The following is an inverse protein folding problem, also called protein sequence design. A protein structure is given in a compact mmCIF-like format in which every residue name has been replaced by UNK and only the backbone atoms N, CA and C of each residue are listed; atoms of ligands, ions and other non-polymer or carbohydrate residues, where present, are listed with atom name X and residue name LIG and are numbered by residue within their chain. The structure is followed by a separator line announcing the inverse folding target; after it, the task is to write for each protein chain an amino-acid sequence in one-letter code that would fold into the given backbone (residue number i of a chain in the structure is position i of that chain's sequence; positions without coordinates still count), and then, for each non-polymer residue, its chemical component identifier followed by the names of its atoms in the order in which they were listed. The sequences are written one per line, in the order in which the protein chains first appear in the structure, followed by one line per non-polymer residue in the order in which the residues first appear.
data_IF_653160782100
#
_entry.id   IF_653160782100
#
_cell.length_a   1.000
_cell.length_b   1.000
_cell.length_c   1.000
_cell.angle_alpha   90.00
_cell.angle_beta   90.00
_cell.angle_gamma   90.00
#
_symmetry.space_group_name_H-M   'P 1'
#
loop_
_entity.id
_entity.type
_entity.pdbx_description
1 polymer ?
#
# COMPACT_ATOMS: atom_id res chain seq x y z
N UNK A 1 -27.03 -30.66 61.07
CA UNK A 1 -25.84 -30.24 61.89
C UNK A 1 -24.83 -31.61 60.53
N UNK A 2 -25.06 -32.91 60.36
CA UNK A 2 -23.96 -33.78 59.38
C UNK A 2 -24.30 -33.72 58.60
N UNK A 3 -25.12 -33.44 57.58
CA UNK A 3 -25.41 -33.23 56.03
C UNK A 3 -25.01 -31.89 55.42
N UNK A 4 -24.62 -31.04 56.66
CA UNK A 4 -24.06 -29.50 56.14
C UNK A 4 -22.57 -29.92 56.26
N UNK A 5 -22.41 -30.46 57.33
CA UNK A 5 -20.43 -30.65 57.69
C UNK A 5 -20.12 -31.27 56.26
N UNK A 6 -20.69 -32.65 55.75
CA UNK A 6 -20.37 -33.62 54.67
C UNK A 6 -20.18 -32.90 53.56
N UNK A 7 -21.34 -32.02 53.25
CA UNK A 7 -20.92 -30.66 52.15
C UNK A 7 -19.98 -29.79 51.83
N UNK A 8 -20.29 -29.00 53.33
CA UNK A 8 -18.73 -28.11 53.38
C UNK A 8 -17.04 -28.98 53.08
N UNK A 9 -17.47 -30.02 53.55
CA UNK A 9 -15.82 -31.05 53.66
C UNK A 9 -15.84 -31.55 51.91
N UNK A 10 -16.48 -31.84 51.23
CA UNK A 10 -16.40 -32.06 50.07
C UNK A 10 -16.15 -30.80 48.78
N UNK A 11 -16.36 -29.75 49.36
CA UNK A 11 -16.60 -28.31 48.72
C UNK A 11 -15.11 -28.16 49.27
N UNK A 12 -14.40 -28.34 49.84
CA UNK A 12 -13.15 -27.64 50.56
C UNK A 12 -12.48 -28.51 49.55
N UNK A 13 -12.55 -30.29 49.32
CA UNK A 13 -11.66 -30.87 49.13
C UNK A 13 -11.66 -30.89 47.60
N UNK A 14 -12.52 -30.16 46.92
CA UNK A 14 -12.97 -29.93 45.53
C UNK A 14 -12.21 -28.77 45.12
N UNK A 15 -12.15 -27.28 45.85
CA UNK A 15 -11.17 -26.75 46.11
C UNK A 15 -9.73 -26.72 46.23
N UNK A 16 -9.24 -27.67 46.86
CA UNK A 16 -7.98 -27.75 47.45
C UNK A 16 -7.24 -28.71 46.21
N UNK A 17 -7.98 -29.72 45.54
CA UNK A 17 -7.55 -30.51 43.98
C UNK A 17 -7.38 -29.46 42.92
N UNK A 18 -8.07 -28.48 42.84
CA UNK A 18 -8.22 -28.08 41.57
C UNK A 18 -6.79 -26.59 42.10
N UNK A 19 -6.61 -26.28 43.53
CA UNK A 19 -5.69 -25.29 43.85
C UNK A 19 -4.11 -25.90 43.15
N UNK A 20 -4.27 -27.34 43.53
CA UNK A 20 -2.88 -28.58 43.77
C UNK A 20 -2.75 -28.84 41.87
N UNK A 21 -3.73 -28.92 41.40
CA UNK A 21 -3.74 -29.32 39.85
C UNK A 21 -2.79 -27.51 39.23
N UNK A 22 -3.96 -26.63 39.30
CA UNK A 22 -3.30 -26.03 38.81
C UNK A 22 -1.74 -25.40 39.41
N UNK A 23 -1.43 -25.11 40.73
CA UNK A 23 0.09 -25.30 40.66
C UNK A 23 0.87 -26.91 40.36
N UNK A 24 0.80 -27.79 39.91
CA UNK A 24 1.56 -28.28 39.60
C UNK A 24 1.59 -27.99 38.20
N UNK A 25 0.62 -27.51 37.51
CA UNK A 25 0.62 -27.20 36.10
C UNK A 25 1.57 -26.43 35.77
N UNK A 26 1.35 -25.43 36.68
CA UNK A 26 2.22 -23.91 36.82
C UNK A 26 3.80 -24.70 37.08
N UNK A 27 4.12 -24.80 37.85
CA UNK A 27 5.37 -26.23 38.42
C UNK A 27 6.38 -26.80 37.34
N UNK A 28 5.46 -27.21 36.25
CA UNK A 28 5.96 -28.27 35.18
C UNK A 28 6.30 -27.12 33.94
N UNK A 29 5.40 -26.54 33.61
CA UNK A 29 5.69 -25.17 32.93
C UNK A 29 6.74 -24.43 33.40
N UNK A 30 7.44 -24.30 34.18
CA UNK A 30 8.27 -23.39 34.82
C UNK A 30 9.62 -24.58 35.03
N UNK A 31 9.60 -25.54 35.15
CA UNK A 31 10.70 -26.83 35.38
C UNK A 31 10.91 -27.79 34.06
N UNK A 32 9.92 -27.30 33.32
CA UNK A 32 10.35 -27.86 31.75
C UNK A 32 11.47 -27.44 30.81
N UNK A 33 12.92 -27.73 30.68
CA UNK A 33 13.71 -27.62 29.54
C UNK A 33 13.53 -27.22 28.57
N UNK A 34 13.56 -25.61 27.98
CA UNK A 34 13.07 -25.26 26.40
C UNK A 34 14.13 -26.41 25.61
N UNK A 35 13.55 -26.82 24.83
CA UNK A 35 14.56 -27.35 23.64
C UNK A 35 15.26 -26.59 23.24
N UNK A 36 17.06 -26.56 22.56
CA UNK A 36 17.57 -25.91 22.01
C UNK A 36 16.96 -25.05 20.73
N UNK A 37 16.95 -23.85 21.08
CA UNK A 37 16.43 -23.34 19.24
C UNK A 37 17.35 -23.53 18.57
N UNK A 38 17.03 -24.76 17.93
CA UNK A 38 18.36 -24.79 16.51
C UNK A 38 18.03 -23.23 15.79
N UNK A 39 19.69 -22.66 15.75
CA UNK A 39 19.39 -21.00 15.19
C UNK A 39 19.00 -21.42 13.48
N UNK A 40 18.08 -21.02 13.05
CA UNK A 40 17.21 -21.00 12.15
C UNK A 40 17.96 -20.31 11.28
N UNK A 41 19.53 -20.80 11.01
CA UNK A 41 19.88 -20.17 9.37
C UNK A 41 18.80 -20.64 7.86
N UNK A 42 18.66 -19.10 7.73
CA UNK A 42 17.17 -18.60 6.95
C UNK A 42 17.99 -19.55 5.34
N UNK A 43 18.34 -20.87 5.42
CA UNK A 43 18.34 -20.98 3.76
C UNK A 43 16.97 -21.83 2.96
N UNK A 44 17.51 -20.19 1.81
CA UNK A 44 16.03 -20.70 0.97
C UNK A 44 16.94 -21.45 -0.04
N UNK A 45 15.75 -23.02 0.29
CA UNK A 45 15.47 -24.33 -0.55
C UNK A 45 14.49 -23.99 -1.19
N UNK A 46 14.49 -24.27 -2.51
CA UNK A 46 13.72 -24.30 -3.42
C UNK A 46 12.90 -25.96 -3.17
N UNK A 47 11.91 -26.26 -3.43
CA UNK A 47 11.35 -27.12 -3.66
C UNK A 47 11.15 -27.77 -5.06
N UNK A 48 12.06 -28.70 -5.65
CA UNK A 48 11.61 -29.35 -6.98
C UNK A 48 11.04 -30.22 -7.27
N UNK A 49 9.93 -29.97 -7.61
CA UNK A 49 8.95 -30.67 -8.48
C UNK A 49 9.22 -30.98 -9.98
N UNK A 50 9.38 -32.03 -10.59
CA UNK A 50 9.63 -32.56 -12.10
C UNK A 50 8.39 -32.62 -12.22
N UNK A 51 7.89 -32.60 -13.47
CA UNK A 51 7.14 -33.32 -14.15
C UNK A 51 7.57 -33.38 -15.57
N UNK A 52 7.64 -34.28 -16.39
CA UNK A 52 8.84 -35.06 -17.92
C UNK A 52 8.26 -33.96 -18.73
N UNK A 53 9.06 -33.10 -19.41
CA UNK A 53 9.36 -32.91 -20.87
C UNK A 53 10.53 -33.79 -21.29
N UNK A 54 10.26 -34.53 -21.96
CA UNK A 54 11.71 -34.79 -23.04
C UNK A 54 12.09 -34.02 -24.00
N UNK A 55 13.28 -33.73 -23.52
CA UNK A 55 14.02 -33.34 -25.00
C UNK A 55 15.71 -33.48 -24.93
N UNK A 56 15.92 -34.45 -25.86
CA UNK A 56 17.18 -35.14 -26.38
C UNK A 56 18.28 -33.92 -26.15
N UNK A 57 19.33 -34.62 -25.40
CA UNK A 57 20.36 -33.67 -24.83
C UNK A 57 21.16 -32.94 -26.41
N UNK A 58 21.75 -31.81 -26.05
CA UNK A 58 23.14 -31.74 -26.95
C UNK A 58 23.63 -30.57 -25.68
N UNK A 59 24.72 -30.67 -24.74
CA UNK A 59 25.36 -29.65 -24.14
C UNK A 59 26.15 -29.08 -25.34
N UNK A 60 25.99 -27.70 -24.94
CA UNK A 60 27.02 -26.82 -25.59
C UNK A 60 26.52 -25.52 -24.55
N UNK A 61 27.69 -24.67 -23.97
CA UNK A 61 27.80 -23.77 -23.36
C UNK A 61 26.95 -22.39 -23.55
N UNK A 62 26.03 -21.90 -22.23
CA UNK A 62 24.86 -21.02 -22.64
C UNK A 62 25.44 -19.65 -22.27
N UNK A 63 26.05 -18.48 -22.97
CA UNK A 63 26.00 -17.49 -22.47
C UNK A 63 24.47 -16.73 -22.65
N UNK A 64 24.12 -16.33 -21.56
CA UNK A 64 23.30 -14.80 -22.16
C UNK A 64 21.86 -15.38 -22.68
N UNK A 65 21.04 -16.33 -22.26
CA UNK A 65 19.67 -16.53 -23.40
C UNK A 65 18.59 -15.77 -22.33
N UNK A 66 18.90 -15.58 -20.97
CA UNK A 66 17.72 -15.25 -19.74
C UNK A 66 16.88 -13.64 -20.81
N UNK A 67 18.24 -13.07 -21.08
CA UNK A 67 17.47 -11.31 -21.70
C UNK A 67 16.99 -11.55 -22.99
N UNK A 68 17.06 -12.58 -23.78
CA UNK A 68 16.42 -12.63 -25.19
C UNK A 68 15.16 -13.18 -25.22
N UNK A 69 15.30 -14.17 -24.19
CA UNK A 69 14.10 -14.94 -24.11
C UNK A 69 12.77 -14.53 -23.14
N UNK A 70 13.53 -13.54 -21.95
CA UNK A 70 12.39 -12.43 -21.90
C UNK A 70 12.25 -11.39 -22.66
N UNK A 71 12.56 -10.57 -23.60
CA UNK A 71 12.50 -9.78 -24.63
C UNK A 71 11.31 -10.24 -25.84
N UNK A 72 11.62 -11.37 -25.93
CA UNK A 72 10.62 -12.05 -26.90
C UNK A 72 9.08 -12.82 -26.15
N UNK A 73 8.97 -12.98 -24.87
CA UNK A 73 7.66 -13.38 -24.31
C UNK A 73 7.40 -12.00 -24.04
N UNK A 74 7.39 -10.75 -24.23
CA UNK A 74 6.73 -9.62 -23.55
C UNK A 74 6.18 -9.09 -24.72
N UNK A 75 6.86 -9.56 -26.39
CA UNK A 75 6.51 -8.78 -27.61
C UNK A 75 5.19 -10.10 -27.96
N UNK A 76 5.22 -11.13 -27.40
CA UNK A 76 3.98 -12.08 -27.85
C UNK A 76 2.63 -12.10 -26.69
N UNK A 77 2.74 -11.33 -26.00
CA UNK A 77 1.39 -11.10 -25.02
C UNK A 77 0.85 -9.68 -25.64
N UNK A 78 -0.52 -10.45 -26.22
CA UNK A 78 -0.93 -9.54 -27.27
C UNK A 78 -2.24 -9.34 -26.50
N UNK A 79 -2.19 -7.87 -26.08
CA UNK A 79 -3.81 -7.43 -25.34
C UNK A 79 -4.87 -7.40 -26.12
N UNK A 80 -5.36 -7.43 -25.27
CA UNK A 80 -7.30 -7.70 -25.90
C UNK A 80 -7.58 -6.05 -26.18
N UNK A 81 -8.16 -5.71 -27.28
CA UNK A 81 -8.80 -4.68 -27.70
C UNK A 81 -9.93 -4.46 -27.12
N UNK A 82 -9.95 -3.22 -26.71
CA UNK A 82 -11.33 -2.83 -25.60
C UNK A 82 -11.66 -1.51 -26.15
N UNK A 83 -12.32 -1.22 -27.14
CA UNK A 83 -13.05 -0.21 -28.03
C UNK A 83 -13.28 0.93 -26.97
N UNK A 84 -14.09 0.73 -25.83
CA UNK A 84 -14.22 1.75 -24.97
C UNK A 84 -13.03 3.07 -24.13
N UNK A 85 -12.15 2.10 -24.30
CA UNK A 85 -10.69 1.96 -23.57
C UNK A 85 -9.74 3.17 -24.23
N UNK A 86 -9.72 2.56 -25.66
CA UNK A 86 -8.66 2.43 -26.65
C UNK A 86 -8.73 3.82 -27.15
N UNK A 87 -7.16 4.43 -26.79
CA UNK A 87 -7.06 6.33 -27.86
C UNK A 87 -6.66 6.23 -28.41
N UNK A 88 -6.81 6.89 -29.85
CA UNK A 88 -6.31 7.03 -30.63
C UNK A 88 -4.52 7.62 -30.51
N UNK A 89 -3.39 7.15 -30.67
CA UNK A 89 -2.32 7.52 -30.22
C UNK A 89 -1.67 8.06 -31.30
N UNK A 90 -1.85 8.91 -32.23
CA UNK A 90 -1.86 10.25 -32.92
C UNK A 90 -2.54 11.03 -32.27
N UNK A 91 -3.53 11.06 -31.47
CA UNK A 91 -4.18 12.44 -30.76
C UNK A 91 -3.45 12.52 -29.03
N UNK A 92 -2.19 11.78 -29.03
CA UNK A 92 -1.56 11.64 -27.67
C UNK A 92 0.17 12.34 -28.23
N UNK A 93 0.34 13.08 -27.31
CA UNK A 93 1.69 13.88 -27.77
C UNK A 93 2.26 13.91 -26.10
N UNK A 94 3.48 13.47 -26.13
CA UNK A 94 4.26 12.96 -24.84
C UNK A 94 5.48 14.06 -24.60
N UNK A 95 5.01 14.50 -23.57
CA UNK A 95 5.68 15.77 -23.28
C UNK A 95 6.96 14.91 -21.94
N UNK A 96 7.40 16.13 -20.93
CA UNK A 96 8.58 15.83 -20.35
C UNK A 96 8.03 14.87 -18.96
N UNK A 97 9.25 14.08 -18.54
CA UNK A 97 9.20 12.86 -17.35
C UNK A 97 8.76 13.81 -16.23
N UNK A 98 7.50 12.97 -15.42
CA UNK A 98 6.98 13.31 -14.19
C UNK A 98 7.63 12.34 -13.20
N UNK A 99 8.15 11.36 -13.56
CA UNK A 99 8.72 10.44 -12.59
C UNK A 99 9.02 9.18 -13.16
N UNK A 100 10.30 8.61 -12.82
CA UNK A 100 10.75 7.10 -13.07
C UNK A 100 10.81 6.53 -11.82
N UNK A 101 10.68 4.97 -11.98
CA UNK A 101 10.96 4.54 -10.73
C UNK A 101 10.31 3.00 -10.61
N UNK A 102 10.09 2.10 -9.37
CA UNK A 102 9.87 1.25 -10.02
C UNK A 102 8.80 0.40 -10.43
N UNK A 103 7.67 0.97 -10.53
CA UNK A 103 6.36 1.23 -11.23
C UNK A 103 6.30 1.79 -12.90
N UNK A 104 7.31 1.85 -13.43
CA UNK A 104 7.83 2.40 -14.36
C UNK A 104 7.94 3.45 -15.33
N UNK A 105 7.65 4.36 -15.73
CA UNK A 105 7.68 5.75 -16.30
C UNK A 105 6.43 6.16 -16.33
N UNK A 106 6.46 7.96 -15.70
CA UNK A 106 5.26 8.60 -16.08
C UNK A 106 5.58 9.52 -17.00
N UNK A 107 5.48 10.20 -17.86
CA UNK A 107 5.35 11.72 -18.70
C UNK A 107 3.89 12.26 -18.42
N UNK A 108 4.33 13.49 -18.81
CA UNK A 108 3.06 14.69 -18.81
C UNK A 108 3.26 14.38 -20.38
N UNK A 109 1.48 14.71 -20.87
CA UNK A 109 1.01 14.42 -22.13
C UNK A 109 -0.17 15.54 -22.49
N UNK A 110 -0.63 15.82 -23.63
CA UNK A 110 -1.61 16.65 -24.17
C UNK A 110 -2.47 15.47 -24.95
N UNK A 111 -3.19 15.43 -24.70
CA UNK A 111 -4.21 14.17 -25.37
C UNK A 111 -5.59 15.13 -26.27
N UNK A 112 -5.41 15.41 -27.36
CA UNK A 112 -6.23 16.31 -28.14
C UNK A 112 -7.52 15.18 -28.35
N UNK A 113 -8.54 15.85 -28.42
CA UNK A 113 -10.32 14.91 -28.76
C UNK A 113 -10.47 14.23 -27.50
N UNK A 114 -9.89 14.09 -26.74
CA UNK A 114 -10.26 13.48 -25.47
C UNK A 114 -11.99 13.35 -25.14
N UNK A 115 -12.29 11.76 -25.02
CA UNK A 115 -13.86 11.84 -25.09
C UNK A 115 -14.56 12.50 -25.72
N UNK A 116 -14.27 12.81 -26.82
CA UNK A 116 -14.63 12.78 -28.30
C UNK A 116 -15.24 14.15 -27.68
N UNK A 117 -14.34 15.74 -27.11
CA UNK A 117 -14.79 17.09 -26.72
C UNK A 117 -13.20 17.68 -27.40
N UNK A 118 -14.10 18.86 -28.38
CA UNK A 118 -12.97 19.87 -28.88
C UNK A 118 -11.85 20.11 -27.89
N UNK A 119 -10.70 20.00 -28.07
CA UNK A 119 -9.25 21.12 -27.82
C UNK A 119 -8.75 20.12 -27.31
N UNK A 120 -8.10 20.65 -25.85
CA UNK A 120 -7.29 19.23 -25.74
C UNK A 120 -6.96 19.05 -23.95
N UNK A 121 -6.71 18.27 -23.34
CA UNK A 121 -6.60 17.77 -22.07
C UNK A 121 -5.32 17.58 -21.43
N UNK A 122 -4.70 18.40 -20.71
CA UNK A 122 -3.41 18.38 -19.82
C UNK A 122 -3.64 16.32 -19.07
N UNK A 123 -2.83 15.36 -19.69
CA UNK A 123 -3.04 14.06 -18.81
C UNK A 123 -1.40 13.46 -18.17
N UNK A 124 -1.74 12.61 -17.73
CA UNK A 124 -0.22 11.97 -17.36
C UNK A 124 -0.76 10.31 -18.13
N UNK A 125 0.65 9.74 -18.25
CA UNK A 125 0.58 8.98 -19.02
C UNK A 125 1.54 7.55 -18.76
N UNK A 126 0.92 6.49 -18.20
CA UNK A 126 2.00 5.86 -17.67
C UNK A 126 2.44 4.70 -18.70
N UNK A 127 3.53 4.18 -18.79
CA UNK A 127 4.13 3.41 -19.50
C UNK A 127 5.09 2.50 -18.68
N UNK A 128 6.03 1.54 -19.39
CA UNK A 128 6.95 0.73 -19.07
C UNK A 128 7.98 1.58 -19.85
N UNK A 129 9.02 0.87 -18.75
CA UNK A 129 10.52 1.33 -18.95
C UNK A 129 11.41 1.07 -20.53
N UNK A 130 12.42 1.22 -21.11
CA UNK A 130 12.99 0.50 -21.99
C UNK A 130 13.42 -0.77 -21.86
N UNK A 131 13.57 -1.23 -20.66
CA UNK A 131 14.12 -2.74 -19.56
C UNK A 131 13.34 -3.22 -18.61
N UNK A 132 11.84 -2.76 -18.76
CA UNK A 132 10.95 -3.48 -18.00
C UNK A 132 10.54 -4.73 -17.71
N UNK A 133 10.43 -5.40 -16.97
CA UNK A 133 10.29 -6.91 -16.56
C UNK A 133 8.86 -7.30 -16.67
N UNK A 134 8.82 -8.99 -16.79
CA UNK A 134 7.31 -9.11 -16.82
C UNK A 134 6.60 -8.71 -15.83
N UNK A 135 7.32 -8.84 -14.65
CA UNK A 135 6.40 -8.10 -13.49
C UNK A 135 6.09 -6.87 -13.48
N UNK A 136 6.52 -6.16 -14.05
CA UNK A 136 6.41 -4.46 -14.29
C UNK A 136 4.65 -4.58 -15.58
N UNK A 137 4.93 -5.53 -16.31
CA UNK A 137 4.18 -5.44 -17.50
C UNK A 137 2.68 -5.77 -16.98
N UNK A 138 2.90 -6.99 -15.98
CA UNK A 138 1.74 -7.26 -14.98
C UNK A 138 1.11 -6.49 -14.09
N UNK A 139 2.14 -5.76 -13.16
CA UNK A 139 1.70 -4.99 -12.69
C UNK A 139 0.75 -3.72 -13.32
N UNK A 140 1.32 -3.26 -14.66
CA UNK A 140 0.32 -2.31 -15.43
C UNK A 140 -0.42 -2.72 -16.00
N UNK A 141 -0.41 -3.60 -16.07
CA UNK A 141 -1.84 -4.61 -16.98
C UNK A 141 -2.81 -4.78 -15.74
N UNK A 142 -2.48 -4.88 -14.63
CA UNK A 142 -3.48 -5.31 -13.16
C UNK A 142 -3.95 -3.58 -12.91
N UNK A 143 -3.41 -2.68 -12.90
CA UNK A 143 -3.84 -1.54 -12.73
C UNK A 143 -4.68 -0.90 -13.79
N UNK A 144 -4.13 -1.01 -15.41
CA UNK A 144 -5.31 -1.08 -16.49
C UNK A 144 -6.61 -1.75 -16.10
N UNK A 145 -6.64 -3.23 -15.73
CA UNK A 145 -7.64 -3.79 -15.81
C UNK A 145 -8.85 -2.81 -14.40
N UNK A 146 -8.06 -2.86 -13.54
CA UNK A 146 -8.45 -2.65 -12.15
C UNK A 146 -9.37 -0.98 -12.63
N UNK A 147 -8.27 0.22 -13.26
CA UNK A 147 -8.98 1.41 -13.61
C UNK A 147 -9.93 1.49 -14.28
N UNK A 148 -10.45 0.52 -15.23
CA UNK A 148 -11.54 0.47 -15.79
C UNK A 148 -12.94 0.38 -15.32
N UNK A 149 -13.17 -0.53 -13.84
CA UNK A 149 -14.22 -0.55 -12.81
C UNK A 149 -14.06 0.63 -11.96
N UNK A 150 -13.02 1.22 -11.48
CA UNK A 150 -13.04 2.25 -10.66
C UNK A 150 -13.35 3.61 -10.87
N UNK A 151 -14.60 4.22 -10.76
CA UNK A 151 -14.87 6.23 -10.51
C UNK A 151 -15.10 6.80 -9.24
N UNK A 152 -14.22 6.98 -8.62
CA UNK A 152 -14.72 8.05 -7.37
C UNK A 152 -13.56 9.57 -8.15
N UNK A 153 -13.67 10.69 -6.89
CA UNK A 153 -13.65 11.99 -6.96
C UNK A 153 -11.83 11.94 -6.35
N UNK A 154 -11.76 10.53 -5.41
CA UNK A 154 -10.58 10.76 -4.48
C UNK A 154 -9.91 9.38 -5.39
N UNK A 155 -10.03 9.03 -6.23
CA UNK A 155 -8.84 7.85 -7.17
C UNK A 155 -8.96 8.10 -8.33
N UNK A 156 -7.39 7.97 -8.70
CA UNK A 156 -7.20 8.57 -9.90
C UNK A 156 -7.74 8.32 -11.30
N UNK A 157 -8.58 9.14 -11.42
CA UNK A 157 -9.28 8.75 -13.28
C UNK A 157 -8.03 8.31 -14.15
N UNK A 158 -8.99 7.25 -14.52
CA UNK A 158 -8.34 6.80 -16.24
C UNK A 158 -9.09 7.60 -17.27
N UNK A 159 -8.58 8.14 -18.17
CA UNK A 159 -8.92 8.76 -19.49
C UNK A 159 -8.97 6.98 -20.49
N UNK A 160 -8.23 6.82 -20.71
CA UNK A 160 -8.52 5.54 -21.61
C UNK A 160 -6.96 4.82 -21.83
N UNK A 161 -6.54 4.12 -22.62
CA UNK A 161 -5.15 3.65 -23.18
C UNK A 161 -4.83 3.35 -24.65
N UNK A 162 -3.64 3.80 -24.99
CA UNK A 162 -2.79 3.03 -26.57
C UNK A 162 -2.27 1.38 -25.85
N UNK A 163 -3.15 0.53 -26.27
CA UNK A 163 -3.00 -0.72 -26.46
C UNK A 163 -2.21 -1.57 -27.53
N UNK A 164 -2.89 -1.11 -28.46
CA UNK A 164 -2.77 -1.78 -29.87
C UNK A 164 -0.98 -0.66 -30.40
N UNK A 165 -0.57 -1.59 -31.46
CA UNK A 165 0.14 -1.00 -32.39
C UNK A 165 1.40 -0.13 -31.75
N UNK A 166 1.83 -0.60 -30.79
CA UNK A 166 3.36 -0.09 -30.20
C UNK A 166 3.15 -0.29 -28.20
N UNK A 167 3.59 0.49 -27.77
CA UNK A 167 3.74 0.22 -26.22
C UNK A 167 2.94 0.52 -25.69
N UNK A 168 2.11 -0.24 -24.34
CA UNK A 168 1.12 0.52 -23.73
C UNK A 168 0.99 1.74 -23.09
N UNK A 169 0.11 2.21 -23.20
CA UNK A 169 0.57 3.63 -22.23
C UNK A 169 -1.11 3.62 -21.93
N UNK A 170 -0.99 4.06 -20.64
CA UNK A 170 -2.52 4.37 -19.51
C UNK A 170 -2.17 6.03 -19.50
N UNK A 171 -3.60 6.19 -20.14
CA UNK A 171 -3.78 8.03 -19.86
C UNK A 171 -4.47 8.23 -18.80
N UNK A 172 -4.10 8.92 -17.85
CA UNK A 172 -4.56 9.35 -16.46
C UNK A 172 -5.16 10.56 -16.38
N UNK A 173 -5.17 11.15 -15.02
CA UNK A 173 -5.68 12.20 -14.52
C UNK A 173 -4.19 12.94 -14.20
N UNK A 174 -4.16 13.87 -14.89
CA UNK A 174 -2.98 14.73 -14.37
C UNK A 174 -3.04 15.29 -12.81
N UNK A 175 -2.13 14.80 -11.79
CA UNK A 175 -1.98 15.44 -10.95
C UNK A 175 -0.77 16.76 -10.39
N UNK A 176 -1.38 17.92 -10.93
CA UNK A 176 -0.22 18.94 -11.10
C UNK A 176 0.72 19.25 -10.04
N UNK A 177 0.52 18.76 -8.28
CA UNK A 177 1.30 19.40 -7.63
C UNK A 177 2.41 17.41 -7.01
N UNK A 178 1.96 16.66 -8.01
CA UNK A 178 2.91 15.54 -7.75
C UNK A 178 2.26 13.99 -6.43
N UNK A 179 3.35 13.72 -5.70
CA UNK A 179 2.43 12.65 -4.85
C UNK A 179 2.59 13.89 -3.53
N UNK A 180 1.76 13.16 -2.59
CA UNK A 180 1.55 13.87 -1.40
C UNK A 180 2.66 13.41 -0.10
N UNK A 181 3.45 12.52 -0.42
CA UNK A 181 4.53 13.20 0.66
C UNK A 181 5.89 14.03 -0.02
N UNK A 182 5.98 14.43 -1.42
CA UNK A 182 6.49 15.40 -1.68
C UNK A 182 6.03 16.42 -1.73
N UNK A 183 4.64 16.85 -1.77
CA UNK A 183 3.93 18.13 -1.79
C UNK A 183 4.19 18.25 -0.18
N UNK A 184 3.76 17.51 1.22
CA UNK A 184 4.01 17.93 2.37
C UNK A 184 5.64 18.05 2.54
N UNK A 185 6.45 17.78 1.89
CA UNK A 185 7.76 17.99 2.40
C UNK A 185 8.56 19.24 1.83
N UNK A 186 7.49 19.74 0.62
CA UNK A 186 7.94 21.26 0.29
C UNK A 186 7.27 22.18 1.02
N UNK A 187 5.59 21.57 1.90
CA UNK A 187 5.47 22.91 3.09
C UNK A 187 5.99 23.04 4.03
N UNK A 188 7.10 22.25 4.23
CA UNK A 188 8.07 22.84 5.24
C UNK A 188 9.40 23.36 4.86
N UNK A 189 9.49 24.16 4.14
CA UNK A 189 10.03 24.87 3.84
C UNK A 189 9.81 26.53 4.04
N UNK A 190 8.35 26.57 4.15
CA UNK A 190 7.85 28.06 4.17
C UNK A 190 7.66 28.09 5.99
N UNK A 191 8.30 27.20 6.41
CA UNK A 191 8.20 27.58 7.94
C UNK A 191 6.79 27.35 8.42
N UNK A 192 6.36 27.01 9.85
CA UNK A 192 5.81 27.33 10.65
C UNK A 192 5.06 29.31 10.48
N UNK A 193 4.02 28.95 10.45
CA UNK A 193 3.07 30.20 10.13
C UNK A 193 3.23 31.12 11.69
N UNK A 194 3.77 30.53 12.96
CA UNK A 194 3.79 31.60 14.27
C UNK A 194 5.60 31.52 13.91
N UNK A 195 6.53 31.71 13.08
CA UNK A 195 7.94 32.18 13.35
C UNK A 195 8.50 32.86 12.06
N UNK A 196 7.20 33.24 11.25
CA UNK A 196 7.47 34.18 10.02
C UNK A 196 6.62 35.50 10.80
N UNK A 197 7.11 36.15 12.16
CA UNK A 197 6.52 37.65 11.33
C UNK A 197 6.37 38.29 10.59
N UNK A 198 5.24 38.87 10.05
CA UNK A 198 4.48 39.25 9.19
C UNK A 198 4.78 38.56 7.80
N UNK A 199 4.47 37.65 7.68
CA UNK A 199 4.34 37.66 5.67
C UNK A 199 2.86 37.72 5.84
N UNK A 200 2.49 39.23 5.53
CA UNK A 200 1.01 39.55 4.87
C UNK A 200 0.11 38.08 4.00
N UNK A 201 -0.78 37.46 4.50
CA UNK A 201 -1.23 36.28 3.87
C UNK A 201 -1.75 37.27 2.25
N UNK A 202 -1.79 38.63 2.47
CA UNK A 202 -2.38 39.42 1.39
C UNK A 202 -1.82 39.45 -0.08
N UNK A 203 -0.47 38.50 -0.64
CA UNK A 203 0.10 38.70 -1.62
C UNK A 203 0.21 37.36 -2.49
N UNK A 204 -0.62 36.27 -1.88
CA UNK A 204 -0.25 35.19 -2.81
C UNK A 204 -1.01 34.90 -3.85
N UNK A 205 -0.90 35.27 -4.86
CA UNK A 205 -1.20 35.17 -6.04
C UNK A 205 -2.35 33.80 -6.57
N UNK A 206 -1.56 32.98 -5.81
CA UNK A 206 -2.54 31.62 -5.91
C UNK A 206 -3.00 31.02 -4.35
N UNK A 207 -4.14 30.98 -4.28
CA UNK A 207 -4.66 30.41 -2.67
C UNK A 207 -4.09 29.18 -2.20
N UNK A 208 -3.33 28.45 -3.43
CA UNK A 208 -3.13 26.57 -3.14
C UNK A 208 -1.20 26.77 -2.65
N UNK A 209 -0.65 28.31 -2.65
CA UNK A 209 0.96 28.11 -2.35
C UNK A 209 1.01 28.85 -0.77
N UNK A 210 -0.24 28.92 -0.28
CA UNK A 210 -0.62 28.84 0.82
C UNK A 210 0.33 28.14 2.26
N UNK A 211 0.60 28.53 3.25
CA UNK A 211 1.27 27.38 4.00
C UNK A 211 0.01 26.43 4.73
N UNK A 212 0.32 25.35 4.90
CA UNK A 212 -0.39 23.99 5.15
C UNK A 212 -1.10 24.30 6.62
N UNK A 213 -2.62 24.43 7.02
CA UNK A 213 -3.05 24.61 8.25
C UNK A 213 -3.04 22.89 8.64
N UNK A 214 -3.48 22.90 10.09
CA UNK A 214 -3.64 21.08 10.52
C UNK A 214 -5.51 20.83 10.21
N UNK A 215 -5.96 22.39 9.69
CA UNK A 215 -7.35 22.04 8.90
C UNK A 215 -7.54 21.25 7.21
N UNK A 216 -6.17 21.44 6.78
CA UNK A 216 -6.00 21.20 5.26
C UNK A 216 -5.61 19.74 5.54
N UNK A 217 -4.73 19.16 6.70
CA UNK A 217 -4.49 17.74 6.83
C UNK A 217 -5.13 17.03 7.70
N UNK A 218 -6.01 17.48 8.07
CA UNK A 218 -7.21 16.87 8.56
C UNK A 218 -8.30 16.86 7.07
N UNK A 219 -8.70 17.60 6.11
CA UNK A 219 -8.98 17.63 5.03
C UNK A 219 -8.54 16.49 3.97
N UNK A 220 -7.22 16.63 3.64
CA UNK A 220 -6.43 15.47 3.08
C UNK A 220 -6.64 14.15 3.36
N UNK A 221 -6.50 13.81 5.05
CA UNK A 221 -7.27 12.51 5.44
C UNK A 221 -8.43 11.91 5.23
N UNK A 222 -9.43 12.86 5.11
CA UNK A 222 -10.64 12.99 5.04
C UNK A 222 -11.09 12.38 3.76
N UNK A 223 -10.37 13.16 2.90
CA UNK A 223 -10.59 12.54 1.14
C UNK A 223 -10.22 11.62 1.29
N UNK A 224 -8.68 11.39 1.38
CA UNK A 224 -8.67 10.11 1.13
C UNK A 224 -9.15 8.45 1.73
N UNK A 225 -9.69 8.85 3.11
CA UNK A 225 -10.32 7.55 3.95
C UNK A 225 -11.70 7.56 3.24
N UNK A 226 -12.28 8.97 2.07
CA UNK A 226 -13.59 8.99 1.20
C UNK A 226 -13.14 7.96 0.24
N UNK A 227 -11.65 7.79 -0.36
CA UNK A 227 -11.31 7.01 -1.50
C UNK A 227 -11.55 5.48 -1.01
N UNK A 228 -10.80 5.23 -0.06
CA UNK A 228 -10.53 4.08 0.67
C UNK A 228 -11.66 3.09 0.95
N UNK A 229 -12.59 4.24 1.33
CA UNK A 229 -13.72 3.40 2.06
C UNK A 229 -14.87 2.90 0.41
N UNK A 230 -14.58 4.09 -1.04
CA UNK A 230 -15.10 3.72 -1.85
C UNK A 230 -14.14 2.33 -2.35
N UNK A 231 -13.01 2.07 -2.22
CA UNK A 231 -12.41 1.13 -3.06
C UNK A 231 -12.83 -0.44 -2.07
N UNK A 232 -13.07 -0.08 -0.81
CA UNK A 232 -13.69 -1.29 0.07
C UNK A 232 -14.65 -1.76 -0.55
N UNK A 233 -15.89 -1.10 -0.76
CA UNK A 233 -17.36 -1.03 -1.14
C UNK A 233 -17.13 -1.78 -2.33
N UNK A 234 -16.05 -1.32 -3.45
CA UNK A 234 -15.66 -2.45 -4.79
C UNK A 234 -14.90 -3.14 -4.21
N UNK A 235 -14.57 -3.73 -3.35
CA UNK A 235 -13.81 -5.14 -2.49
C UNK A 235 -12.42 -4.98 -3.40
N UNK A 236 -11.72 -3.67 -3.44
CA UNK A 236 -10.54 -4.14 -3.93
C UNK A 236 -9.21 -3.67 -2.74
N UNK A 237 -8.60 -4.63 -2.26
CA UNK A 237 -7.70 -4.33 -1.24
C UNK A 237 -6.17 -3.48 -2.30
N UNK A 238 -5.84 -2.79 -1.43
CA UNK A 238 -4.63 -1.42 -2.32
C UNK A 238 -3.48 -2.32 -1.92
N UNK A 239 -2.95 -2.53 -0.91
CA UNK A 239 -1.90 -3.09 -0.10
C UNK A 239 -0.50 -2.65 -0.46
N UNK A 240 -0.76 -1.14 -1.03
CA UNK A 240 0.32 -0.14 -0.79
C UNK A 240 0.21 1.23 -0.85
N UNK A 241 -0.77 1.17 0.03
CA UNK A 241 -1.58 3.08 0.41
C UNK A 241 -0.31 3.54 1.52
N UNK A 242 0.32 4.66 0.58
CA UNK A 242 1.28 4.89 1.40
C UNK A 242 0.53 6.79 0.84
N UNK A 243 1.57 7.72 1.72
CA UNK A 243 1.61 9.17 0.80
C UNK A 243 2.60 9.71 -0.65
N UNK A 244 3.41 8.32 -0.72
CA UNK A 244 4.30 8.49 -2.17
C UNK A 244 2.89 7.87 -3.08
N UNK A 245 1.93 7.26 -2.55
CA UNK A 245 1.05 6.41 -4.14
C UNK A 245 -0.25 7.28 -3.42
N UNK A 246 -0.17 8.58 -2.99
CA UNK A 246 -1.59 9.44 -3.07
C UNK A 246 -0.87 10.94 -3.93
N UNK A 247 -1.63 11.08 -5.05
CA UNK A 247 -1.23 12.24 -5.59
C UNK A 247 -2.27 13.82 -5.23
N UNK A 248 -1.43 14.71 -5.22
CA UNK A 248 -2.07 15.70 -5.25
C UNK A 248 -2.44 16.59 -6.63
N UNK A 249 -4.23 16.82 -7.06
CA UNK A 249 -4.53 17.26 -8.39
C UNK A 249 -4.94 18.75 -8.03
N UNK A 250 -5.37 19.33 -8.69
CA UNK A 250 -5.27 20.73 -9.36
C UNK A 250 -6.88 21.26 -7.70
N UNK A 251 -6.58 22.69 -7.00
CA UNK A 251 -7.42 22.74 -5.60
C UNK A 251 -7.49 21.79 -4.71
N UNK A 252 -6.01 21.21 -4.31
CA UNK A 252 -5.57 20.37 -3.16
C UNK A 252 -6.33 19.10 -3.00
N UNK A 253 -6.63 18.24 -4.53
CA UNK A 253 -7.26 17.52 -4.10
C UNK A 253 -6.89 16.24 -4.12
N UNK A 254 -6.97 15.16 -3.02
CA UNK A 254 -6.22 13.83 -2.61
C UNK A 254 -6.74 12.96 -4.24
N UNK A 255 -5.70 12.09 -4.57
CA UNK A 255 -6.39 10.57 -5.59
C UNK A 255 -5.37 9.77 -5.09
N UNK A 256 -6.20 8.89 -4.58
CA UNK A 256 -5.16 7.40 -4.92
C UNK A 256 -4.89 7.01 -5.74
N UNK A 257 -3.65 6.47 -6.19
CA UNK A 257 -3.09 6.59 -7.18
C UNK A 257 -1.69 4.91 -7.43
N UNK A 258 -1.53 4.15 -8.38
CA UNK A 258 -0.30 3.22 -7.95
C UNK A 258 -1.51 1.79 -7.60
N UNK A 259 -2.27 1.41 -8.47
CA UNK A 259 -3.20 0.36 -8.32
C UNK A 259 -2.08 -0.97 -8.76
N UNK A 260 -0.91 -1.01 -8.97
CA UNK A 260 0.03 -2.60 -9.25
C UNK A 260 0.15 -3.33 -8.58
N UNK A 261 -0.22 -3.32 -7.54
CA UNK A 261 -0.09 -3.91 -6.25
C UNK A 261 -2.03 -4.85 -6.06
N UNK A 262 -2.35 -4.29 -6.16
CA UNK A 262 -3.95 -4.20 -5.77
C UNK A 262 -4.68 -5.32 -6.28
N UNK A 263 -6.06 -5.66 -5.63
CA UNK A 263 -6.47 -7.10 -5.78
C UNK A 263 -8.08 -7.03 -5.34
N UNK A 264 -8.84 -8.09 -6.08
CA UNK A 264 -9.63 -8.30 -5.38
C UNK A 264 -10.14 -9.21 -4.41
N UNK A 265 -10.70 -9.15 -3.47
CA UNK A 265 -10.80 -10.02 -1.71
C UNK A 265 -11.20 -11.31 -2.18
N UNK A 266 -11.38 -11.53 -3.56
CA UNK A 266 -11.83 -13.10 -3.68
C UNK A 266 -11.27 -13.77 -4.54
N UNK A 267 -10.10 -13.05 -5.07
CA UNK A 267 -9.39 -13.89 -5.88
C UNK A 267 -8.35 -14.54 -5.00
N UNK A 268 -8.45 -16.07 -5.14
CA UNK A 268 -8.02 -16.75 -4.46
C UNK A 268 -6.27 -17.43 -4.95
N UNK A 269 -5.91 -17.11 -6.27
CA UNK A 269 -5.06 -16.75 -6.89
C UNK A 269 -3.84 -16.00 -6.15
N UNK A 270 -2.81 -16.68 -5.57
CA UNK A 270 -1.53 -16.99 -4.99
C UNK A 270 -0.55 -16.21 -5.95
N UNK A 271 -0.90 -14.81 -6.12
CA UNK A 271 0.20 -14.05 -6.62
C UNK A 271 0.88 -13.07 -5.28
N UNK A 272 1.98 -14.35 -4.87
CA UNK A 272 2.82 -13.34 -3.93
C UNK A 272 3.96 -12.84 -4.90
N UNK A 273 3.74 -11.44 -5.01
CA UNK A 273 5.30 -10.96 -5.65
C UNK A 273 6.35 -11.27 -5.13
N UNK A 274 6.44 -12.74 -5.81
CA UNK A 274 8.10 -13.28 -5.63
C UNK A 274 9.50 -12.52 -6.31
N UNK A 275 9.29 -11.56 -6.93
CA UNK A 275 10.16 -10.22 -7.33
C UNK A 275 10.82 -9.86 -6.30
N UNK A 276 12.03 -9.41 -6.60
CA UNK A 276 12.86 -8.51 -6.29
C UNK A 276 12.84 -6.92 -6.19
N UNK A 277 11.34 -6.90 -6.02
CA UNK A 277 10.37 -5.54 -5.33
C UNK A 277 10.69 -5.17 -4.17
N UNK A 278 10.09 -3.61 -4.01
CA UNK A 278 10.81 -3.53 -2.87
C UNK A 278 9.21 -3.61 -2.19
N UNK A 279 8.81 -4.89 -0.97
CA UNK A 279 8.05 -4.46 0.01
C UNK A 279 7.62 -3.90 0.73
N UNK A 280 6.53 -3.00 0.94
CA UNK A 280 6.78 -1.47 1.50
C UNK A 280 6.50 -2.33 3.16
N UNK A 281 7.46 -3.07 3.68
CA UNK A 281 7.43 -3.39 5.00
C UNK A 281 6.81 -2.41 6.47
N UNK A 282 7.21 -1.50 6.31
CA UNK A 282 6.72 -0.20 6.92
C UNK A 282 5.26 0.42 7.22
N UNK A 283 4.61 -0.04 6.29
CA UNK A 283 3.30 0.17 5.84
C UNK A 283 2.22 -0.90 5.97
N UNK A 284 2.94 -1.99 5.87
CA UNK A 284 2.56 -3.53 6.02
C UNK A 284 1.51 -3.72 7.40
N UNK A 285 0.61 -4.44 7.67
CA UNK A 285 -0.10 -4.95 9.06
C UNK A 285 0.64 -6.14 9.22
N UNK A 286 0.61 -6.33 10.70
CA UNK A 286 1.48 -7.54 11.44
C UNK A 286 1.30 -8.75 10.90
N UNK A 287 -0.42 -9.18 10.43
CA UNK A 287 -1.01 -10.41 9.35
C UNK A 287 -0.51 -10.69 8.07
N UNK A 288 -0.32 -9.36 7.48
CA UNK A 288 0.26 -9.06 6.00
C UNK A 288 2.02 -9.56 5.98
N UNK A 289 2.40 -9.33 6.98
CA UNK A 289 3.81 -9.54 7.18
C UNK A 289 4.44 -10.75 7.64
N UNK A 290 3.46 -11.38 8.36
CA UNK A 290 3.46 -13.24 8.91
C UNK A 290 2.55 -13.83 8.20
N UNK A 291 1.57 -14.07 7.66
CA UNK A 291 0.80 -14.77 6.80
C UNK A 291 0.47 -14.81 5.57
N UNK A 292 1.10 -13.24 5.07
CA UNK A 292 0.73 -13.12 3.71
C UNK A 292 -0.83 -12.76 3.62
N UNK A 293 -1.51 -12.24 4.85
CA UNK A 293 -3.29 -12.02 4.83
C UNK A 293 -3.18 -10.33 4.18
N UNK A 294 -4.17 -10.30 3.28
CA UNK A 294 -4.19 -9.01 2.68
C UNK A 294 -6.18 -8.40 2.81
N UNK A 295 -6.55 -7.85 3.93
CA UNK A 295 -7.84 -7.45 3.64
C UNK A 295 -7.82 -5.83 3.61
N UNK A 296 -9.09 -4.95 3.45
CA UNK A 296 -9.48 -4.09 4.23
C UNK A 296 -9.03 -3.40 5.52
N UNK A 297 -8.82 -4.70 6.66
CA UNK A 297 -8.46 -4.29 7.51
C UNK A 297 -7.28 -3.72 7.43
N UNK A 298 -5.98 -4.64 6.59
CA UNK A 298 -4.69 -4.32 6.48
C UNK A 298 -4.62 -3.15 5.91
N UNK A 299 -5.53 -2.12 4.61
CA UNK A 299 -5.50 -1.17 4.68
C UNK A 299 -5.57 0.18 5.71
N UNK A 300 -6.92 -0.15 6.13
CA UNK A 300 -6.79 0.47 7.49
C UNK A 300 -5.64 0.74 8.43
N UNK A 301 -5.04 -0.03 8.81
CA UNK A 301 -3.35 -0.15 9.40
C UNK A 301 -2.34 0.52 8.24
N UNK A 302 -2.44 0.06 7.06
CA UNK A 302 -1.36 1.00 5.94
C UNK A 302 -1.85 2.51 5.79
N UNK A 303 -3.27 3.11 6.18
CA UNK A 303 -3.85 4.28 6.50
C UNK A 303 -3.51 4.69 7.69
N UNK A 304 -3.48 4.43 8.92
CA UNK A 304 -2.42 4.71 10.31
C UNK A 304 -1.08 4.95 9.91
N UNK A 305 -0.55 4.58 8.87
CA UNK A 305 0.75 5.11 9.04
C UNK A 305 0.81 6.25 7.53
N UNK A 306 0.04 6.24 6.74
CA UNK A 306 -0.49 7.37 6.15
C UNK A 306 -0.50 8.99 6.82
N UNK A 307 -1.48 8.69 8.04
CA UNK A 307 -1.99 9.56 8.83
C UNK A 307 -0.72 9.93 9.49
N UNK A 308 0.26 9.65 10.17
CA UNK A 308 1.55 9.74 10.97
C UNK A 308 2.41 10.55 9.56
N UNK A 309 2.40 9.79 8.52
CA UNK A 309 3.34 10.13 7.36
C UNK A 309 2.47 12.05 7.11
N UNK A 310 1.06 12.08 6.92
CA UNK A 310 0.34 13.67 6.97
C UNK A 310 0.95 14.54 8.00
N UNK A 311 0.76 14.29 9.37
CA UNK A 311 0.78 15.10 10.44
C UNK A 311 2.24 15.32 10.39
N UNK A 312 3.31 14.29 10.18
CA UNK A 312 4.75 14.40 10.35
C UNK A 312 5.29 15.57 9.02
N UNK A 313 4.22 16.05 8.30
CA UNK A 313 4.50 16.40 6.95
C UNK A 313 5.47 15.51 5.86
N UNK A 314 5.08 14.28 5.75
CA UNK A 314 6.23 13.40 5.06
C UNK A 314 6.93 13.05 5.83
N UNK A 315 7.04 12.80 6.61
CA UNK A 315 8.49 12.02 7.99
C UNK A 315 8.28 10.45 7.00
N UNK A 316 9.27 10.15 7.78
CA UNK A 316 9.49 8.25 7.07
C UNK A 316 8.88 7.73 8.61
N UNK A 317 8.05 7.03 7.98
CA UNK A 317 7.54 5.94 9.12
C UNK A 317 8.53 5.22 9.75
N UNK A 318 8.73 4.68 11.24
CA UNK A 318 9.39 4.15 12.14
C UNK A 318 10.82 4.54 11.91
N UNK A 319 11.25 5.78 12.49
CA UNK A 319 12.38 6.62 12.22
C UNK A 319 13.90 5.76 13.01
N UNK A 320 15.08 5.44 12.80
CA UNK A 320 15.86 5.28 13.21
C UNK A 320 15.52 3.33 13.22
N UNK A 321 14.82 3.10 12.93
CA UNK A 321 14.04 1.42 12.39
C UNK A 321 14.56 0.67 11.19
N UNK A 322 15.32 -0.07 11.44
CA UNK A 322 15.35 -1.25 9.86
C UNK A 322 14.19 -1.88 9.61
N UNK A 323 13.97 -1.88 8.47
CA UNK A 323 12.51 -3.12 8.03
C UNK A 323 12.83 -4.49 8.58
N UNK A 324 13.81 -5.16 8.88
CA UNK A 324 14.03 -6.11 9.47
C UNK A 324 13.87 -6.65 11.37
N UNK A 325 14.37 -5.47 11.81
CA UNK A 325 13.91 -5.44 12.92
C UNK A 325 12.69 -4.85 13.35
N UNK A 326 11.55 -4.51 12.25
CA UNK A 326 10.20 -4.16 12.87
C UNK A 326 9.46 -5.13 12.87
N UNK A 327 9.51 -5.70 12.17
CA UNK A 327 8.31 -7.17 12.83
C UNK A 327 8.41 -7.81 14.11
N UNK A 328 9.69 -7.97 14.80
CA UNK A 328 9.70 -8.40 15.86
C UNK A 328 9.37 -7.33 17.28
N UNK A 329 9.55 -5.76 16.82
CA UNK A 329 9.10 -4.84 17.55
C UNK A 329 7.58 -4.67 17.55
N UNK A 330 7.06 -5.38 16.28
CA UNK A 330 5.26 -4.79 16.20
C UNK A 330 4.97 -6.26 17.16
N UNK A 331 5.27 -7.17 17.14
CA UNK A 331 4.73 -8.51 17.84
C UNK A 331 4.66 -7.77 19.09
N UNK A 332 5.64 -7.47 19.70
CA UNK A 332 5.77 -7.33 21.61
C UNK A 332 4.92 -5.89 21.55
N UNK A 333 4.33 -5.25 20.53
CA UNK A 333 3.00 -4.62 20.84
C UNK A 333 3.62 -3.03 20.25
N UNK A 334 5.13 -2.87 20.15
CA UNK A 334 5.19 -1.17 19.31
C UNK A 334 4.60 -0.52 18.80
N UNK A 335 4.31 0.43 19.04
CA UNK A 335 3.51 1.32 17.71
C UNK A 335 4.69 2.13 17.60
N UNK A 336 4.38 2.99 16.58
CA UNK A 336 5.24 4.50 16.42
C UNK A 336 4.27 5.88 17.66
N UNK A 337 5.53 6.77 18.06
CA UNK A 337 5.05 7.06 19.10
C UNK A 337 4.48 8.98 18.25
N UNK A 338 3.58 9.28 19.19
CA UNK A 338 3.07 10.61 18.89
C UNK A 338 3.70 11.85 18.39
N UNK A 339 3.54 11.85 16.74
CA UNK A 339 4.43 13.16 16.49
C UNK A 339 4.47 14.44 16.92
N UNK A 340 5.03 15.46 17.84
CA UNK A 340 5.07 16.89 18.32
C UNK A 340 3.58 17.04 17.72
N UNK A 341 3.51 17.32 16.24
CA UNK A 341 2.16 18.39 15.80
C UNK A 341 0.73 17.79 15.43
N UNK A 342 0.84 16.37 16.37
CA UNK A 342 -0.43 15.73 16.04
C UNK A 342 -1.11 15.91 17.38
N UNK A 343 -2.61 16.22 17.26
CA UNK A 343 -3.82 16.01 18.38
C UNK A 343 -3.83 14.61 18.70
N UNK A 344 -4.20 14.56 20.11
CA UNK A 344 -4.49 13.36 20.88
C UNK A 344 -5.68 12.58 20.27
N UNK A 345 -6.88 13.33 19.48
CA UNK A 345 -7.60 12.68 18.67
C UNK A 345 -6.98 11.95 17.79
N UNK A 346 -6.64 12.52 16.72
CA UNK A 346 -5.49 12.53 15.51
C UNK A 346 -4.65 11.24 15.86
N UNK A 347 -4.04 11.16 16.92
CA UNK A 347 -2.87 9.65 17.43
C UNK A 347 -3.71 8.77 17.43
N UNK A 348 -5.09 8.95 18.74
CA UNK A 348 -5.96 8.19 19.21
C UNK A 348 -6.14 7.19 17.71
N UNK A 349 -6.66 7.85 17.02
CA UNK A 349 -6.80 6.94 15.46
C UNK A 349 -5.94 6.16 15.06
N UNK A 350 -4.51 6.93 14.79
CA UNK A 350 -3.88 5.91 14.29
C UNK A 350 -3.49 4.90 15.12
N UNK A 351 -3.58 4.72 16.45
CA UNK A 351 -3.47 3.60 17.19
C UNK A 351 -5.10 3.06 17.13
N UNK A 352 -6.23 3.03 16.61
CA UNK A 352 -7.22 2.13 16.33
C UNK A 352 -7.13 1.53 15.33
N UNK A 353 -6.24 2.22 14.40
CA UNK A 353 -5.74 1.65 12.82
C UNK A 353 -4.65 0.38 13.08
N UNK A 354 -3.84 0.88 14.31
CA UNK A 354 -2.69 0.04 14.65
C UNK A 354 -3.33 -1.20 15.45
N UNK A 355 -4.16 -1.91 15.90
CA UNK A 355 -5.08 -2.61 17.03
C UNK A 355 -3.74 -4.00 15.96
N UNK A 356 -3.68 -4.58 17.16
CA UNK A 356 -2.94 -6.25 16.54
C UNK A 356 -4.65 -7.07 16.24
N UNK A 357 -5.31 -7.48 16.75
CA UNK A 357 -6.55 -8.12 15.66
C UNK A 357 -7.30 -7.00 14.98
N UNK A 358 -7.22 -7.75 13.77
CA UNK A 358 -7.74 -6.64 12.82
C UNK A 358 -9.49 -6.50 12.98
N UNK A 359 -10.56 -7.26 13.32
CA UNK A 359 -11.22 -6.86 13.60
C UNK A 359 -12.04 -5.81 14.65
N UNK A 360 -11.01 -5.26 15.08
CA UNK A 360 -10.64 -4.99 16.02
C UNK A 360 -10.29 -3.13 15.58
N UNK A 361 -9.94 -3.41 14.43
CA UNK A 361 -9.59 -1.89 13.87
C UNK A 361 -10.47 -1.33 13.26
N UNK A 362 -10.73 -0.21 12.85
CA UNK A 362 -12.12 0.67 12.72
C UNK A 362 -12.61 0.40 10.90
N UNK A 363 -13.48 0.36 10.54
CA UNK A 363 -14.05 0.43 8.88
C UNK A 363 -13.10 1.42 8.45
N UNK A 364 -12.96 2.05 7.51
CA UNK A 364 -13.38 3.38 6.65
C UNK A 364 -14.34 4.13 6.77
N UNK A 365 -15.42 3.50 6.91
CA UNK A 365 -16.61 4.63 7.23
C UNK A 365 -16.23 4.70 8.88
N UNK A 366 -15.96 4.21 9.68
CA UNK A 366 -15.95 4.64 10.99
C UNK A 366 -14.72 5.55 11.45
N UNK A 367 -13.82 5.66 9.98
CA UNK A 367 -12.57 6.83 10.31
C UNK A 367 -13.23 7.80 9.83
N UNK A 368 -14.46 8.47 8.98
CA UNK A 368 -14.85 9.76 8.57
C UNK A 368 -15.93 10.43 9.53
N UNK A 369 -16.33 9.42 10.58
CA UNK A 369 -17.06 9.88 11.94
C UNK A 369 -16.47 9.97 13.01
#
# INVERSE_FOLDING_TARGET
MCKTVIATAVLLSFIVSILLSSYCVHRYNKSSPKPPIASAEMTFRRPAQAYPISYSANNVRRGSLDSMENQVAIDNFKIPEDPKWEFPRKNLVLGKTLGEGEFGKVVKATAFRLKGKAGYTTVAVKMLKDHASHSELRDLLSEFTLLKQVNHPHVIKMYGACSQDGPLYLIVEYAKYGSLRNFLRESRKVGPSYMSGERNSSYLENPDERALTMGDLISFVWQISRGMQYLAEMKLVHRDLAARNVLVAEGRKMKISDFGLSRDVYEEDSYVKRSKGRIPVKWMAIESLFDHIYTTQSDVWSFGVLLWETVTLGGNPYPGIAPERLFNLLKTGYRMEKPENCSDEMYNLMLRCWKQESDKRPTFIDIMY
#
